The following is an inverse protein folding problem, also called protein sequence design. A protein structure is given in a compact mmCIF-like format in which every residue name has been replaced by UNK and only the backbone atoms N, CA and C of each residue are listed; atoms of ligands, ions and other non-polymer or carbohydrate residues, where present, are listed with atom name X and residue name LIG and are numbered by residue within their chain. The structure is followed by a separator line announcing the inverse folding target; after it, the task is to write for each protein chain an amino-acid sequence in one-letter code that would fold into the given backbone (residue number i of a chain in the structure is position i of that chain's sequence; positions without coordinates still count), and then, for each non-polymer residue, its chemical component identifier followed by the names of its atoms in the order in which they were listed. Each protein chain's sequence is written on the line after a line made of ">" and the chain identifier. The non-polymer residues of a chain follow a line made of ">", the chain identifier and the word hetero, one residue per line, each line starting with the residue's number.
data_IF_594053569931
#
_entry.id   IF_594053569931
#
_cell.length_a   1.000
_cell.length_b   1.000
_cell.length_c   1.000
_cell.angle_alpha   90.00
_cell.angle_beta   90.00
_cell.angle_gamma   90.00
#
_symmetry.space_group_name_H-M   'P 1'
#
loop_
_entity.id
_entity.type
_entity.pdbx_description
1 polymer ?
#
# COMPACT_ATOMS: atom_id res chain seq x y z
N UNK A 1 11.64 0.42 0.36
CA UNK A 1 11.41 -0.68 -0.96
C UNK A 1 10.12 -1.72 -0.57
N UNK A 2 9.47 -1.53 -2.11
CA UNK A 2 8.23 -2.39 -1.70
C UNK A 2 8.16 -3.76 -3.23
N UNK A 3 7.75 -4.72 -3.13
CA UNK A 3 7.62 -6.03 -4.02
C UNK A 3 6.21 -6.01 -4.41
N UNK A 4 5.91 -5.28 -5.32
CA UNK A 4 4.04 -6.01 -5.89
C UNK A 4 4.49 -6.88 -6.87
N UNK A 5 4.03 -8.43 -6.39
CA UNK A 5 3.97 -9.19 -7.42
C UNK A 5 2.37 -9.87 -7.95
N UNK A 6 2.38 -10.04 -9.20
CA UNK A 6 1.02 -10.79 -10.17
C UNK A 6 1.45 -12.25 -10.41
N UNK A 7 0.65 -13.24 -9.45
CA UNK A 7 1.64 -14.29 -9.78
C UNK A 7 0.56 -15.03 -10.64
N UNK A 8 -0.88 -14.31 -10.91
CA UNK A 8 -1.70 -14.86 -12.15
C UNK A 8 -2.54 -13.90 -12.68
N UNK A 9 -1.95 -13.91 -14.21
CA UNK A 9 -3.18 -12.59 -14.84
C UNK A 9 -3.78 -13.85 -15.91
N UNK A 10 -4.81 -13.70 -16.24
CA UNK A 10 -5.33 -14.58 -17.50
C UNK A 10 -5.28 -13.35 -19.07
N UNK A 11 -4.67 -12.34 -18.77
CA UNK A 11 -4.08 -10.99 -19.81
C UNK A 11 -3.76 -9.84 -19.07
N UNK A 12 -3.07 -9.69 -20.03
CA UNK A 12 -1.76 -8.00 -19.78
C UNK A 12 -1.50 -8.47 -18.34
N UNK A 13 -0.81 -9.14 -18.09
CA UNK A 13 -0.01 -9.18 -16.23
C UNK A 13 1.16 -7.83 -16.30
N UNK A 14 1.41 -7.23 -16.68
CA UNK A 14 2.12 -5.69 -16.91
C UNK A 14 1.38 -4.77 -16.31
N UNK A 15 -0.29 -4.19 -17.18
CA UNK A 15 -0.94 -3.57 -16.62
C UNK A 15 -1.78 -3.58 -15.35
N UNK A 16 -2.06 -5.18 -14.77
CA UNK A 16 -2.07 -5.31 -13.75
C UNK A 16 -1.08 -4.91 -12.41
N UNK A 17 0.03 -4.82 -13.22
CA UNK A 17 1.18 -4.40 -12.23
C UNK A 17 1.21 -3.45 -12.20
N UNK A 18 1.05 -2.72 -13.03
CA UNK A 18 0.95 -1.35 -13.26
C UNK A 18 -0.21 -0.53 -12.53
N UNK A 19 -1.48 -1.34 -12.38
CA UNK A 19 -2.99 -0.74 -11.55
C UNK A 19 -2.83 -0.81 -9.91
N UNK A 20 -1.60 -1.98 -9.43
CA UNK A 20 -1.39 -2.41 -7.81
C UNK A 20 -0.49 -1.16 -7.77
N UNK A 21 0.89 -0.20 -8.39
CA UNK A 21 1.37 0.23 -8.40
C UNK A 21 0.76 1.69 -8.17
N UNK A 22 -0.50 2.20 -9.02
CA UNK A 22 -0.70 3.40 -9.17
C UNK A 22 -1.76 3.17 -7.46
N UNK A 23 -2.22 2.45 -7.10
CA UNK A 23 -3.01 1.93 -6.11
C UNK A 23 -2.17 1.83 -4.68
N UNK A 24 -0.78 1.36 -5.03
CA UNK A 24 -0.08 1.87 -3.60
C UNK A 24 0.54 2.79 -3.69
N UNK A 25 1.31 3.47 -4.36
CA UNK A 25 1.92 4.66 -4.26
C UNK A 25 1.87 5.77 -3.24
N UNK A 26 0.53 6.32 -3.54
CA UNK A 26 -0.67 7.36 -2.52
C UNK A 26 -0.01 6.73 -0.85
N UNK A 27 0.00 5.60 -1.27
CA UNK A 27 0.00 4.94 0.61
C UNK A 27 1.16 4.77 1.07
N UNK A 28 2.39 4.85 0.30
CA UNK A 28 4.05 4.96 1.01
C UNK A 28 4.10 5.62 1.75
N UNK A 29 4.05 6.86 1.54
CA UNK A 29 4.34 8.24 2.56
C UNK A 29 3.55 7.08 3.73
N UNK A 30 1.93 7.42 4.64
CA UNK A 30 1.29 6.98 5.37
C UNK A 30 1.82 5.67 6.08
N UNK A 31 2.90 4.82 4.89
CA UNK A 31 3.55 3.75 5.43
C UNK A 31 4.82 4.19 6.32
N UNK A 32 5.36 4.85 5.33
CA UNK A 32 6.72 5.41 6.06
C UNK A 32 6.32 6.10 7.46
N UNK A 33 5.46 7.03 7.82
CA UNK A 33 4.77 7.64 9.01
C UNK A 33 4.95 6.88 10.17
N UNK A 34 3.93 5.76 9.76
CA UNK A 34 3.52 4.67 10.34
C UNK A 34 4.98 3.99 11.02
N UNK A 35 5.66 3.77 10.48
CA UNK A 35 6.86 2.81 10.56
C UNK A 35 8.12 4.05 11.47
N UNK A 36 8.47 5.60 11.09
CA UNK A 36 9.22 6.76 11.98
C UNK A 36 8.20 7.38 13.43
N UNK A 37 7.18 7.47 13.02
CA UNK A 37 6.11 7.85 14.18
C UNK A 37 4.69 7.75 14.35
N UNK A 38 4.04 6.48 14.41
CA UNK A 38 2.88 6.19 14.55
C UNK A 38 1.71 6.75 14.73
N UNK A 39 2.10 8.03 16.18
CA UNK A 39 1.22 9.08 16.25
C UNK A 39 0.62 9.94 14.92
N UNK A 40 1.45 10.11 14.24
CA UNK A 40 1.50 10.91 12.98
C UNK A 40 0.77 10.57 11.88
N UNK A 41 0.40 8.87 11.98
CA UNK A 41 -0.18 8.40 10.64
C UNK A 41 -1.50 8.39 10.84
N UNK A 42 -2.10 8.26 9.75
CA UNK A 42 -3.93 8.41 9.53
C UNK A 42 -4.33 7.30 10.86
N UNK A 43 -5.05 7.24 11.65
CA UNK A 43 -6.01 6.82 11.73
C UNK A 43 -7.25 6.39 10.82
N UNK A 44 -7.32 4.81 10.81
CA UNK A 44 -7.98 4.01 9.95
C UNK A 44 -9.43 3.65 10.53
N UNK A 45 -9.72 3.92 11.48
CA UNK A 45 -10.76 3.40 12.73
C UNK A 45 -10.95 2.42 12.74
N UNK A 46 -10.23 1.70 13.02
CA UNK A 46 -10.14 0.21 13.26
C UNK A 46 -10.12 -0.41 15.17
N UNK A 47 -10.27 -1.28 15.42
CA UNK A 47 -11.01 -1.53 16.59
C UNK A 47 -9.65 -1.86 17.26
N UNK A 48 -9.30 -0.50 18.14
CA UNK A 48 -7.66 -0.62 18.93
C UNK A 48 -7.00 0.93 18.71
N UNK A 49 -7.40 1.52 17.62
CA UNK A 49 -7.51 2.95 18.11
C UNK A 49 -7.38 3.53 19.56
N UNK A 50 -7.86 3.49 20.69
CA UNK A 50 -8.00 3.74 21.62
C UNK A 50 -6.95 3.77 22.62
#
# INVERSE_FOLDING_TARGET
>A
MVDLRVDWAEERPVAALEALWLAYEPQMEAYITRALDPREAPTYGVPGDE
#
